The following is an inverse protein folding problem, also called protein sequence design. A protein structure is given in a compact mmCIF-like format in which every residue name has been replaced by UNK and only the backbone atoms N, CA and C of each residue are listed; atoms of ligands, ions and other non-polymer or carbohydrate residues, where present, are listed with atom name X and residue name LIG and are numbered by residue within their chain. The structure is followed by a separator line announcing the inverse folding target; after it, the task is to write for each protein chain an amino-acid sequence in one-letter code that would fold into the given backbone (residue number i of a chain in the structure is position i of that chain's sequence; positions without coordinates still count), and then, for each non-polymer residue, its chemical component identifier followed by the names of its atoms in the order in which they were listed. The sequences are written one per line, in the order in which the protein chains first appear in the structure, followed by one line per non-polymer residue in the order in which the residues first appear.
data_IF_293965675944
#
_entry.id   IF_293965675944
#
_cell.length_a   1.000
_cell.length_b   1.000
_cell.length_c   1.000
_cell.angle_alpha   90.00
_cell.angle_beta   90.00
_cell.angle_gamma   90.00
#
_symmetry.space_group_name_H-M   'P 1'
#
loop_
_entity.id
_entity.type
_entity.pdbx_description
1 polymer ?
#
# COMPACT_ATOMS: atom_id res chain seq x y z
N UNK A 1 14.24 -3.63 21.51
CA UNK A 1 12.92 -3.84 21.20
C UNK A 1 12.93 -3.88 19.74
N UNK A 2 13.27 -2.72 19.15
CA UNK A 2 13.34 -2.46 17.67
C UNK A 2 14.31 -3.53 16.75
N UNK A 3 15.08 -4.11 17.09
CA UNK A 3 16.43 -4.73 16.77
C UNK A 3 15.98 -6.08 16.74
N UNK A 4 14.85 -6.48 17.78
CA UNK A 4 14.41 -8.00 17.82
C UNK A 4 13.04 -8.17 17.17
N UNK A 5 12.48 -6.96 16.98
CA UNK A 5 11.35 -6.94 16.13
C UNK A 5 11.58 -7.32 14.88
N UNK A 6 12.83 -6.26 14.15
CA UNK A 6 13.41 -6.53 13.05
C UNK A 6 14.14 -7.76 12.69
N UNK A 7 15.04 -8.38 13.38
CA UNK A 7 15.82 -9.84 13.32
C UNK A 7 14.69 -10.58 13.16
N UNK A 8 14.07 -10.87 13.94
CA UNK A 8 12.58 -11.82 13.92
C UNK A 8 11.65 -11.74 12.51
N UNK A 9 11.14 -10.28 12.13
CA UNK A 9 11.19 -10.33 11.14
C UNK A 9 12.17 -11.09 10.02
N UNK A 10 12.98 -10.50 9.88
CA UNK A 10 14.28 -11.06 8.98
C UNK A 10 14.38 -12.55 8.77
N UNK A 11 14.55 -13.07 10.01
CA UNK A 11 14.50 -14.59 10.42
C UNK A 11 12.90 -15.33 9.74
N UNK A 12 11.98 -14.57 9.97
CA UNK A 12 10.25 -14.95 9.36
C UNK A 12 10.65 -14.96 7.66
N UNK A 13 11.24 -14.40 7.01
CA UNK A 13 10.90 -14.14 5.66
C UNK A 13 11.74 -15.14 5.58
N UNK A 14 13.04 -15.02 5.92
CA UNK A 14 14.36 -16.15 5.04
C UNK A 14 14.00 -17.30 5.45
N UNK A 15 13.61 -17.92 6.94
CA UNK A 15 13.28 -18.98 7.13
C UNK A 15 11.91 -19.76 6.44
N UNK A 16 10.98 -18.59 6.23
CA UNK A 16 9.79 -19.40 5.19
C UNK A 16 10.22 -19.82 4.13
N UNK A 17 10.68 -18.63 3.71
CA UNK A 17 11.66 -19.20 2.01
C UNK A 17 12.22 -20.98 2.64
N UNK A 18 13.21 -21.03 3.01
CA UNK A 18 13.53 -22.35 3.61
C UNK A 18 12.72 -23.20 3.41
N UNK A 19 11.78 -22.97 4.12
CA UNK A 19 10.47 -24.35 4.53
C UNK A 19 9.96 -24.45 3.44
N UNK A 20 9.97 -23.31 2.19
CA UNK A 20 9.43 -24.23 0.84
C UNK A 20 8.15 -23.21 0.61
N UNK A 21 7.76 -22.03 1.87
CA UNK A 21 6.56 -21.26 1.70
C UNK A 21 6.85 -19.94 2.05
N UNK A 22 7.09 -19.14 0.68
CA UNK A 22 7.77 -17.67 0.47
C UNK A 22 6.81 -16.85 0.85
N UNK A 23 5.12 -16.88 1.12
CA UNK A 23 4.27 -16.17 1.42
C UNK A 23 4.25 -16.13 2.92
N UNK A 24 4.66 -17.26 3.73
CA UNK A 24 4.28 -16.98 4.93
C UNK A 24 5.21 -15.91 5.62
N UNK A 25 6.56 -16.04 5.36
CA UNK A 25 7.62 -14.86 5.93
C UNK A 25 6.84 -13.77 5.90
N UNK A 26 6.36 -12.27 5.23
CA UNK A 26 5.51 -11.72 5.20
C UNK A 26 4.65 -11.41 5.86
N UNK A 27 3.74 -12.62 5.85
CA UNK A 27 2.90 -12.64 6.60
C UNK A 27 3.06 -12.50 8.36
N UNK A 28 4.09 -13.59 8.52
CA UNK A 28 4.66 -13.16 9.73
C UNK A 28 5.00 -12.35 10.26
N UNK A 29 5.68 -11.48 9.31
CA UNK A 29 6.04 -9.88 9.73
C UNK A 29 5.22 -9.24 9.88
N UNK A 30 3.54 -9.10 9.47
CA UNK A 30 2.41 -8.40 9.46
C UNK A 30 1.68 -8.65 10.63
N UNK A 31 1.57 -9.75 10.77
CA UNK A 31 1.09 -10.53 12.28
C UNK A 31 1.77 -10.13 13.19
N UNK A 32 3.06 -10.38 13.62
CA UNK A 32 4.01 -9.66 15.06
C UNK A 32 3.81 -8.18 14.60
N UNK A 33 4.26 -7.13 14.07
CA UNK A 33 4.09 -6.03 14.23
C UNK A 33 2.71 -5.63 14.58
N UNK A 34 1.45 -6.59 14.32
CA UNK A 34 0.06 -6.42 14.69
C UNK A 34 -0.10 -6.33 15.88
N UNK A 35 0.56 -7.83 16.38
CA UNK A 35 0.35 -8.41 18.05
C UNK A 35 1.75 -7.23 18.95
N UNK A 36 2.84 -6.89 18.26
CA UNK A 36 3.59 -5.79 18.76
C UNK A 36 3.03 -4.86 19.24
N UNK A 37 2.01 -4.18 18.46
CA UNK A 37 1.40 -2.62 18.88
C UNK A 37 0.27 -2.80 19.74
N UNK A 38 -0.26 -3.65 19.65
CA UNK A 38 -1.42 -4.21 20.50
C UNK A 38 -0.95 -4.28 22.31
N UNK A 39 0.02 -5.05 21.84
CA UNK A 39 0.94 -5.50 22.92
C UNK A 39 1.49 -4.62 23.87
N UNK A 40 1.95 -3.49 23.21
CA UNK A 40 2.47 -1.88 23.50
C UNK A 40 1.43 -1.44 23.82
N UNK A 41 0.78 -0.98 23.08
CA UNK A 41 -0.70 -0.13 23.55
C UNK A 41 -1.06 -0.77 25.09
N UNK A 42 -1.15 -2.26 25.41
CA UNK A 42 -1.95 -2.47 26.57
C UNK A 42 -0.68 -2.31 28.09
N UNK A 43 0.32 -2.19 27.51
CA UNK A 43 1.33 -1.64 28.41
C UNK A 43 1.63 -0.08 28.55
N UNK A 44 0.56 0.63 28.36
CA UNK A 44 0.13 1.71 28.30
C UNK A 44 1.12 3.02 27.50
N UNK A 45 1.39 2.44 26.35
CA UNK A 45 2.35 2.84 25.66
C UNK A 45 1.45 3.75 24.52
N UNK A 46 1.81 5.42 24.58
CA UNK A 46 0.38 5.94 23.20
C UNK A 46 1.26 5.74 22.23
N UNK A 47 0.18 6.07 21.01
CA UNK A 47 0.37 5.58 19.56
C UNK A 47 1.81 6.25 19.08
N UNK A 48 2.56 6.77 19.59
CA UNK A 48 4.22 7.12 19.51
C UNK A 48 5.19 6.32 20.53
N UNK A 49 5.54 4.99 19.81
CA UNK A 49 6.67 4.16 20.55
C UNK A 49 8.08 3.99 19.70
N UNK A 50 9.04 3.85 20.65
CA UNK A 50 10.15 4.71 19.69
C UNK A 50 10.58 2.98 18.77
N UNK A 51 9.76 1.63 19.19
CA UNK A 51 9.59 1.30 17.77
C UNK A 51 9.24 1.67 16.25
N UNK A 52 8.30 2.63 16.50
CA UNK A 52 7.96 3.00 14.99
C UNK A 52 8.59 3.97 14.87
N UNK A 53 9.39 4.72 15.48
CA UNK A 53 9.94 5.91 15.09
C UNK A 53 11.51 5.37 14.23
N UNK A 54 12.23 4.00 15.01
CA UNK A 54 12.88 3.74 14.55
C UNK A 54 12.87 3.17 12.78
N UNK A 55 11.47 2.36 12.83
CA UNK A 55 11.19 1.79 11.48
C UNK A 55 10.76 2.76 10.21
N UNK A 56 10.22 3.78 11.09
CA UNK A 56 9.96 5.03 10.49
C UNK A 56 11.16 5.98 9.20
N UNK A 57 12.17 5.65 10.21
CA UNK A 57 13.92 6.29 9.80
C UNK A 57 14.09 5.30 8.51
N UNK A 58 14.30 4.11 9.04
CA UNK A 58 14.11 3.30 8.11
C UNK A 58 13.96 2.88 6.62
N UNK A 59 12.24 3.52 6.70
CA UNK A 59 11.85 3.62 5.86
C UNK A 59 12.30 4.67 5.37
N UNK A 60 12.60 5.84 5.46
CA UNK A 60 13.11 6.90 4.80
C UNK A 60 14.29 6.38 3.61
N UNK A 61 14.97 5.84 4.18
CA UNK A 61 15.78 5.17 3.71
C UNK A 61 15.29 4.20 2.46
N UNK A 62 14.48 3.10 3.19
CA UNK A 62 13.96 1.87 1.94
C UNK A 62 13.12 2.34 0.70
N UNK A 63 12.13 3.53 1.01
CA UNK A 63 11.49 4.01 0.11
C UNK A 63 11.69 4.51 -1.21
N UNK A 64 12.67 4.91 -1.13
CA UNK A 64 13.26 5.67 -2.86
C UNK A 64 13.92 4.79 -3.05
N UNK A 65 14.77 4.09 -1.97
CA UNK A 65 15.77 2.59 -2.87
C UNK A 65 14.76 1.34 -3.52
N UNK A 66 13.35 1.25 -2.89
CA UNK A 66 12.24 0.24 -3.72
C UNK A 66 11.91 1.33 -4.77
N UNK A 67 11.72 2.35 -4.63
CA UNK A 67 10.77 2.60 -6.38
C UNK A 67 12.28 2.93 -7.65
N UNK A 68 13.73 3.07 -7.04
CA UNK A 68 14.51 3.17 -7.84
C UNK A 68 15.10 1.48 -8.60
N UNK A 69 14.54 0.84 -7.22
CA UNK A 69 14.93 -0.90 -8.04
C UNK A 69 13.72 -1.67 -8.93
N UNK A 70 12.32 -1.04 -8.69
CA UNK A 70 11.07 -1.48 -9.46
C UNK A 70 11.40 -0.02 -11.02
N UNK A 71 11.94 0.87 -10.93
CA UNK A 71 12.68 1.61 -11.74
C UNK A 71 13.36 0.76 -12.51
N UNK A 72 14.41 0.48 -12.22
CA UNK A 72 15.63 -0.23 -12.84
C UNK A 72 15.07 -1.86 -13.11
N UNK A 73 13.89 -2.41 -13.14
CA UNK A 73 13.62 -3.40 -13.55
C UNK A 73 12.65 -3.85 -14.44
N UNK A 74 12.44 -2.19 -14.92
CA UNK A 74 11.82 -2.24 -16.35
C UNK A 74 12.36 -1.99 -17.36
N UNK A 75 12.09 -3.01 -18.83
CA UNK A 75 13.25 -2.62 -19.67
C UNK A 75 12.24 -2.07 -20.55
N UNK A 76 12.06 -0.63 -20.92
CA UNK A 76 11.13 0.04 -21.76
C UNK A 76 11.62 -0.25 -23.27
N UNK A 77 11.69 -0.87 -23.84
CA UNK A 77 12.07 -1.94 -24.86
C UNK A 77 11.07 -2.77 -25.71
N UNK A 78 11.19 -3.28 -24.71
CA UNK A 78 10.01 -4.42 -24.78
C UNK A 78 8.26 -3.82 -24.80
N UNK A 79 8.16 -2.58 -24.45
CA UNK A 79 7.32 -1.77 -24.75
C UNK A 79 6.87 -1.78 -26.20
N UNK A 80 6.36 -2.84 -26.59
CA UNK A 80 5.23 -2.63 -27.70
C UNK A 80 3.92 -1.82 -27.78
N UNK A 81 3.85 -0.58 -28.02
CA UNK A 81 2.39 0.26 -28.05
C UNK A 81 1.37 -0.32 -28.25
N UNK A 82 1.11 -1.94 -28.85
CA UNK A 82 -0.18 -2.68 -28.48
C UNK A 82 0.11 -3.27 -27.11
N UNK A 83 0.87 -3.93 -26.54
CA UNK A 83 0.94 -4.76 -25.27
C UNK A 83 0.28 -3.79 -24.25
N UNK A 84 1.01 -1.94 -24.43
CA UNK A 84 0.66 -1.27 -23.37
C UNK A 84 -0.77 -1.00 -23.54
N UNK A 85 -1.77 -0.89 -24.99
CA UNK A 85 -3.48 -0.67 -24.93
C UNK A 85 -3.78 -1.86 -24.48
N UNK A 86 -3.34 -2.63 -24.44
CA UNK A 86 -3.80 -4.44 -24.27
C UNK A 86 -4.00 -3.92 -22.48
N UNK A 87 -2.61 -3.86 -21.90
CA UNK A 87 -2.45 -3.51 -20.54
C UNK A 87 -3.36 -2.62 -20.22
N UNK A 88 -3.47 -1.30 -20.58
CA UNK A 88 -4.44 -0.09 -19.79
C UNK A 88 -5.79 -0.84 -20.39
N UNK A 89 -6.48 -1.43 -20.66
CA UNK A 89 -7.58 -2.00 -21.23
C UNK A 89 -7.94 -2.80 -19.95
N UNK A 90 -6.71 -3.83 -19.40
CA UNK A 90 -6.86 -4.65 -18.39
C UNK A 90 -6.86 -3.95 -16.76
N UNK A 91 -6.34 -3.21 -17.35
CA UNK A 91 -6.15 -2.50 -15.77
C UNK A 91 -7.55 -1.49 -15.99
N UNK A 92 -8.03 -0.92 -16.80
CA UNK A 92 -9.51 -0.25 -16.08
C UNK A 92 -10.75 -1.47 -16.23
N UNK A 93 -10.39 -2.46 -16.84
CA UNK A 93 -11.60 -3.37 -16.55
C UNK A 93 -11.22 -4.43 -14.58
N UNK A 94 -10.09 -4.30 -14.72
CA UNK A 94 -10.26 -4.46 -13.16
C UNK A 94 -10.54 -3.61 -12.57
N UNK A 95 -10.33 -2.11 -12.77
CA UNK A 95 -10.72 -1.00 -11.57
C UNK A 95 -12.23 -1.15 -11.75
N UNK A 96 -12.91 -1.13 -12.85
CA UNK A 96 -14.35 -1.70 -12.93
C UNK A 96 -15.51 -2.78 -12.09
N UNK A 97 -14.37 -3.64 -12.09
CA UNK A 97 -15.00 -5.08 -11.64
C UNK A 97 -14.50 -4.84 -9.93
N UNK A 98 -13.31 -3.92 -9.89
CA UNK A 98 -13.21 -3.47 -8.21
C UNK A 98 -13.89 -2.87 -7.44
N UNK A 99 -14.35 -1.89 -8.50
CA UNK A 99 -15.80 -0.95 -8.24
C UNK A 99 -16.70 -1.16 -7.67
N UNK A 100 -17.37 -2.14 -8.77
CA UNK A 100 -18.58 -3.25 -8.33
C UNK A 100 -18.26 -4.10 -7.55
N UNK A 101 -17.46 -5.01 -7.08
CA UNK A 101 -17.39 -5.45 -5.79
C UNK A 101 -17.21 -4.93 -4.53
N UNK A 102 -16.44 -3.83 -4.61
CA UNK A 102 -16.54 -2.67 -3.89
C UNK A 102 -17.99 -2.22 -2.96
N UNK A 103 -19.11 -2.11 -4.42
CA UNK A 103 -20.10 -1.66 -3.68
C UNK A 103 -21.06 -2.73 -3.37
N UNK A 104 -20.63 -4.06 -3.85
CA UNK A 104 -21.81 -5.06 -3.14
C UNK A 104 -21.43 -5.29 -1.54
N UNK A 105 -20.25 -5.61 -1.91
CA UNK A 105 -19.54 -5.38 0.09
C UNK A 105 -20.08 -4.45 0.83
N UNK A 106 -20.10 -3.18 0.31
CA UNK A 106 -20.63 -2.13 1.04
C UNK A 106 -22.48 -1.84 1.59
N UNK A 107 -23.10 -2.59 0.44
CA UNK A 107 -24.12 -2.41 0.42
C UNK A 107 -25.06 -2.93 1.85
N UNK A 108 -24.05 -3.47 2.57
CA UNK A 108 -24.54 -3.96 4.36
C UNK A 108 -24.17 -3.16 5.06
N UNK A 109 -23.06 -2.05 4.54
CA UNK A 109 -23.00 -0.75 5.24
C UNK A 109 -24.16 0.28 5.21
N UNK A 110 -24.25 0.70 6.66
CA UNK A 110 -24.56 2.36 6.74
C UNK A 110 -23.37 3.34 6.36
N UNK A 111 -23.54 3.64 5.13
CA UNK A 111 -22.83 4.03 4.28
C UNK A 111 -23.13 4.66 2.72
N UNK A 112 -23.43 6.29 2.73
CA UNK A 112 -23.83 7.05 1.64
C UNK A 112 -23.31 6.29 0.65
N UNK A 113 -23.77 6.69 -1.03
CA UNK A 113 -23.29 6.22 -1.84
C UNK A 113 -21.65 7.37 -2.25
N UNK A 114 -21.89 8.62 -1.64
CA UNK A 114 -20.40 9.33 -1.88
C UNK A 114 -19.05 8.65 -1.22
N UNK A 115 -19.83 8.20 0.05
CA UNK A 115 -18.55 7.94 1.00
C UNK A 115 -17.77 6.63 0.21
N UNK A 116 -19.46 5.54 -0.48
CA UNK A 116 -18.64 4.44 -0.80
C UNK A 116 -17.70 4.96 -2.50
N UNK A 117 -18.13 5.50 -3.07
CA UNK A 117 -16.86 6.25 -3.82
C UNK A 117 -16.00 6.41 -3.13
N UNK A 118 -15.62 7.40 -1.99
CA UNK A 118 -14.65 7.55 -1.42
C UNK A 118 -13.43 6.64 -1.23
N UNK A 119 -14.46 5.55 -0.61
CA UNK A 119 -13.45 4.35 -0.07
C UNK A 119 -13.12 3.72 -1.50
N UNK A 120 -13.54 3.76 -2.29
CA UNK A 120 -12.93 2.82 -3.34
C UNK A 120 -11.76 3.88 -4.21
N UNK A 121 -12.02 5.18 -4.32
CA UNK A 121 -10.81 6.13 -4.56
C UNK A 121 -9.78 5.96 -3.81
N UNK A 122 -9.78 5.64 -2.23
CA UNK A 122 -8.90 5.41 -0.86
C UNK A 122 -8.33 4.46 -1.19
N UNK A 123 -8.58 3.33 -1.97
CA UNK A 123 -7.82 2.13 -1.87
C UNK A 123 -7.11 1.68 -3.27
N UNK A 124 -7.68 3.07 -4.06
CA UNK A 124 -6.81 2.50 -5.79
C UNK A 124 -5.22 2.52 -5.46
N UNK A 125 -4.67 3.24 -4.74
CA UNK A 125 -3.26 3.80 -4.76
C UNK A 125 -2.76 2.13 -3.35
N UNK A 126 -2.34 0.85 -4.14
CA UNK A 126 -1.74 -0.10 -3.75
C UNK A 126 -0.59 -0.46 -4.73
N UNK A 127 0.35 0.08 -4.72
CA UNK A 127 1.80 0.02 -5.20
C UNK A 127 2.53 -0.85 -4.74
N UNK A 128 2.70 -1.05 -3.53
CA UNK A 128 3.70 -1.80 -2.51
C UNK A 128 3.96 -2.89 -2.92
N UNK A 129 2.52 -4.27 -2.96
CA UNK A 129 2.52 -5.03 -3.08
C UNK A 129 2.60 -5.45 -4.71
N UNK A 130 2.00 -5.35 -5.69
CA UNK A 130 2.15 -5.58 -7.09
C UNK A 130 3.79 -5.46 -7.53
N UNK A 131 4.50 -4.26 -7.03
CA UNK A 131 5.67 -4.23 -7.14
C UNK A 131 6.62 -5.17 -6.24
N UNK A 132 6.36 -5.73 -5.54
CA UNK A 132 6.87 -6.53 -4.57
C UNK A 132 6.52 -8.24 -5.26
N UNK A 133 5.89 -8.25 -5.84
CA UNK A 133 5.00 -9.91 -6.69
C UNK A 133 5.43 -9.54 -8.16
N UNK A 134 5.65 -8.60 -8.62
CA UNK A 134 5.93 -8.69 -10.28
C UNK A 134 6.95 -9.63 -10.50
N UNK A 135 7.85 -8.93 -10.07
CA UNK A 135 9.54 -9.51 -10.41
C UNK A 135 9.33 -11.21 -9.87
N UNK A 136 8.78 -11.36 -8.63
CA UNK A 136 8.58 -12.99 -8.25
C UNK A 136 8.00 -13.92 -9.56
N UNK A 137 6.89 -13.19 -10.30
CA UNK A 137 6.49 -14.15 -11.27
C UNK A 137 7.57 -14.15 -12.37
N UNK A 138 8.30 -13.27 -12.62
CA UNK A 138 9.32 -13.09 -13.99
C UNK A 138 10.27 -14.35 -13.46
N UNK A 139 10.91 -14.50 -12.17
CA UNK A 139 11.98 -15.32 -11.70
C UNK A 139 11.07 -16.92 -11.44
N UNK A 140 10.12 -16.74 -10.80
CA UNK A 140 9.53 -17.99 -11.06
C UNK A 140 9.57 -18.65 -12.76
N UNK A 141 9.65 -18.09 -13.53
CA UNK A 141 9.66 -18.28 -15.07
C UNK A 141 11.29 -18.96 -15.24
N UNK A 142 12.20 -18.17 -14.85
CA UNK A 142 13.56 -17.96 -14.97
C UNK A 142 14.02 -19.29 -14.10
N UNK A 143 13.47 -19.52 -13.11
CA UNK A 143 14.20 -20.60 -12.19
C UNK A 143 13.63 -22.22 -13.18
N UNK A 144 12.24 -21.72 -13.84
CA UNK A 144 12.08 -23.00 -14.30
C UNK A 144 13.37 -23.63 -15.48
N UNK A 145 13.43 -25.10 -15.40
CA UNK A 145 14.78 -26.16 -15.78
C UNK A 145 14.65 -25.52 -17.53
N UNK A 146 13.66 -25.23 -18.18
CA UNK A 146 13.44 -25.02 -19.77
C UNK A 146 12.50 -23.88 -20.01
N UNK A 147 12.13 -22.70 -19.86
CA UNK A 147 11.41 -21.49 -19.79
C UNK A 147 11.20 -21.44 -21.73
N UNK A 148 10.35 -22.13 -22.02
CA UNK A 148 10.23 -21.25 -23.48
C UNK A 148 10.21 -19.39 -23.67
N UNK A 149 10.84 -18.97 -24.80
CA UNK A 149 10.87 -17.89 -25.08
C UNK A 149 9.69 -17.23 -24.70
N UNK A 150 8.44 -17.64 -25.25
CA UNK A 150 6.93 -17.33 -24.99
C UNK A 150 6.62 -16.59 -23.62
N UNK A 151 7.16 -17.48 -22.06
CA UNK A 151 6.91 -17.91 -20.58
C UNK A 151 7.90 -16.66 -19.97
N UNK A 152 9.05 -16.56 -20.79
CA UNK A 152 9.60 -15.09 -20.29
C UNK A 152 8.89 -13.62 -20.99
N UNK A 153 8.48 -13.79 -22.12
CA UNK A 153 7.87 -12.82 -22.72
C UNK A 153 6.60 -12.18 -21.73
N UNK A 154 6.34 -12.87 -21.35
CA UNK A 154 4.44 -13.30 -20.47
C UNK A 154 5.27 -12.71 -19.44
N UNK A 155 6.07 -13.27 -18.52
CA UNK A 155 6.62 -12.64 -17.06
C UNK A 155 6.82 -11.32 -17.24
N UNK A 156 7.97 -10.68 -18.24
CA UNK A 156 8.11 -9.27 -18.43
C UNK A 156 7.20 -8.72 -19.17
N UNK A 157 5.75 -9.29 -19.53
CA UNK A 157 4.61 -8.63 -19.68
C UNK A 157 3.83 -7.88 -18.33
N UNK A 158 3.97 -9.27 -17.59
CA UNK A 158 2.88 -9.03 -16.26
C UNK A 158 3.87 -8.15 -15.31
N UNK A 159 5.16 -7.68 -15.25
CA UNK A 159 5.99 -7.14 -14.65
C UNK A 159 5.69 -5.33 -15.51
N UNK A 160 5.77 -5.22 -16.47
CA UNK A 160 5.86 -4.37 -17.13
C UNK A 160 4.28 -3.78 -16.66
N UNK A 161 3.15 -4.52 -17.25
CA UNK A 161 1.50 -4.12 -16.52
C UNK A 161 1.62 -3.53 -15.37
N UNK A 162 1.72 -4.73 -14.39
CA UNK A 162 2.18 -3.60 -12.63
C UNK A 162 2.59 -3.07 -12.32
N UNK A 163 3.48 -2.39 -12.92
CA UNK A 163 4.57 -0.47 -12.95
C UNK A 163 3.35 -0.18 -13.99
N UNK A 164 3.15 -0.35 -14.73
CA UNK A 164 1.93 0.94 -15.71
C UNK A 164 0.55 0.96 -14.83
N UNK A 165 0.66 0.09 -14.28
CA UNK A 165 -0.98 0.40 -13.18
C UNK A 165 -0.04 0.73 -12.13
N UNK A 166 0.63 0.98 -11.69
CA UNK A 166 1.18 1.73 -10.67
C UNK A 166 1.42 3.44 -10.98
N UNK A 167 2.29 3.24 -12.10
CA UNK A 167 2.07 4.78 -12.79
C UNK A 167 1.10 5.72 -12.85
N UNK A 168 -0.03 4.57 -13.31
CA UNK A 168 -1.35 5.17 -13.72
C UNK A 168 -2.15 5.38 -12.28
N UNK A 169 -2.16 4.78 -11.63
CA UNK A 169 -3.37 4.45 -10.30
C UNK A 169 -3.11 5.47 -9.15
N UNK A 170 -1.30 5.38 -8.80
CA UNK A 170 -1.01 6.60 -8.12
C UNK A 170 -1.21 7.66 -8.41
N UNK A 171 -1.03 8.45 -9.51
CA UNK A 171 -1.02 10.16 -9.06
C UNK A 171 -3.39 9.78 -9.50
N UNK A 172 -3.82 8.86 -10.38
CA UNK A 172 -5.41 8.98 -10.20
C UNK A 172 -5.71 9.14 -8.38
N UNK A 173 -5.27 7.58 -7.65
CA UNK A 173 -5.68 7.98 -6.69
C UNK A 173 -5.14 8.92 -5.57
N UNK A 174 -4.06 9.13 -5.90
CA UNK A 174 -3.60 10.93 -4.85
C UNK A 174 -4.74 12.10 -5.90
N UNK A 175 -4.79 11.96 -6.48
CA UNK A 175 -6.09 12.90 -7.20
C UNK A 175 -7.72 12.94 -6.20
N UNK A 176 -7.95 11.67 -6.49
CA UNK A 176 -8.84 11.07 -6.10
C UNK A 176 -9.39 10.96 -4.59
N UNK A 177 -8.28 11.01 -4.05
CA UNK A 177 -8.56 11.17 -2.50
C UNK A 177 -8.34 13.05 -2.20
N UNK A 178 -7.18 13.59 -2.70
CA UNK A 178 -7.09 14.92 -2.51
C UNK A 178 -8.50 15.45 -2.95
N UNK A 179 -8.90 15.70 -4.16
CA UNK A 179 -10.38 16.26 -4.96
C UNK A 179 -11.62 15.51 -3.81
N UNK A 180 -11.52 13.85 -3.27
CA UNK A 180 -12.73 13.15 -3.04
C UNK A 180 -12.88 13.71 -1.80
N UNK A 181 -11.58 13.76 -0.72
CA UNK A 181 -11.64 13.65 1.03
C UNK A 181 -12.40 15.32 1.16
N UNK A 182 -12.70 16.15 0.93
CA UNK A 182 -13.03 17.59 1.60
C UNK A 182 -14.73 17.68 0.32
N UNK A 183 -15.19 16.81 -0.33
CA UNK A 183 -16.17 16.74 -0.99
C UNK A 183 -16.97 15.93 -0.56
N UNK A 184 -16.63 14.63 -0.37
CA UNK A 184 -17.41 12.89 0.25
C UNK A 184 -17.00 13.06 1.62
N UNK A 185 -16.60 13.50 2.25
CA UNK A 185 -15.95 13.72 4.01
C UNK A 185 -16.89 14.66 4.59
N UNK A 186 -17.88 15.62 3.89
CA UNK A 186 -18.12 16.72 4.36
C UNK A 186 -19.39 16.41 4.94
N UNK A 187 -20.21 15.67 5.82
CA UNK A 187 -21.05 15.74 6.64
C UNK A 187 -20.75 16.47 7.86
N UNK A 188 -21.21 17.72 7.72
CA UNK A 188 -21.55 18.76 9.26
C UNK A 188 -21.05 18.58 10.46
N UNK A 189 -20.05 17.67 10.73
CA UNK A 189 -19.99 17.39 12.19
C UNK A 189 -18.13 18.13 12.66
N UNK A 190 -17.44 17.69 11.37
CA UNK A 190 -15.94 17.68 12.01
C UNK A 190 -15.34 19.31 11.81
N UNK A 191 -15.82 20.31 11.56
CA UNK A 191 -15.56 21.45 11.60
C UNK A 191 -15.80 22.42 12.86
N UNK A 192 -16.88 21.74 13.74
CA UNK A 192 -17.02 22.67 14.94
C UNK A 192 -15.70 21.78 16.01
N UNK A 193 -15.61 20.51 16.09
CA UNK A 193 -14.94 19.80 16.96
C UNK A 193 -13.30 20.56 16.41
N UNK A 194 -12.76 20.78 15.80
CA UNK A 194 -11.51 21.35 14.98
C UNK A 194 -11.24 22.68 15.43
N UNK A 195 -12.38 23.48 15.33
CA UNK A 195 -12.20 24.83 15.72
C UNK A 195 -12.30 25.43 16.97
N UNK A 196 -13.27 24.25 18.07
CA UNK A 196 -13.62 24.51 19.46
C UNK A 196 -12.08 24.14 19.89
N UNK A 197 -11.96 22.73 19.41
CA UNK A 197 -10.40 22.31 19.89
C UNK A 197 -9.16 23.22 20.09
N UNK A 198 -9.09 23.86 18.91
CA UNK A 198 -8.27 25.54 18.28
C UNK A 198 -8.65 26.49 18.95
N UNK A 199 -9.78 27.16 19.90
CA UNK A 199 -10.13 27.81 20.55
C UNK A 199 -9.34 27.95 22.22
N UNK A 200 -9.88 26.48 22.43
CA UNK A 200 -9.40 26.03 23.64
C UNK A 200 -8.14 25.97 24.25
N UNK A 201 -7.74 25.65 23.21
CA UNK A 201 -5.83 25.27 23.38
C UNK A 201 -5.12 26.87 23.60
N UNK A 202 -5.81 27.86 22.57
CA UNK A 202 -5.19 29.29 22.69
C UNK A 202 -5.59 30.44 24.03
N UNK A 203 -7.08 29.75 24.63
CA UNK A 203 -6.98 30.10 25.99
C UNK A 203 -6.92 29.26 26.82
N UNK A 204 -6.25 28.41 26.66
CA UNK A 204 -5.05 27.56 27.86
C UNK A 204 -3.68 28.25 27.87
N UNK A 205 -3.25 28.64 26.60
CA UNK A 205 -1.93 29.07 26.64
C UNK A 205 -2.02 30.92 26.95
N UNK A 206 -3.15 31.25 26.64
CA UNK A 206 -2.73 32.53 27.26
C UNK A 206 -3.40 32.92 28.76
N UNK A 207 -4.20 32.12 29.48
CA UNK A 207 -4.20 31.66 30.96
C UNK A 207 -2.74 31.79 31.58
N UNK A 208 -2.22 30.93 31.03
CA UNK A 208 -0.78 30.43 31.62
C UNK A 208 0.39 31.51 31.52
N UNK A 209 0.07 32.64 30.98
CA UNK A 209 1.29 33.21 30.89
C UNK A 209 0.73 35.09 31.24
N UNK A 210 -0.03 34.95 32.43
CA UNK A 210 -0.42 36.30 33.65
C UNK A 210 -0.02 35.71 34.57
#
# INVERSE_FOLDING_TARGET
RSVMVGAGGLCAVLGAELVGFPGAGPLACITASFVGCVCWKMQGWSSHNPVSTVFGKVWLVLQPMLFGLIGAEIDLKELRLETISSGLAVIFGALVIRVICCCFVLLGGNLNMKEMLFVNLAWLPKATVQAALAPDALDMVRRDGNPTQVDIDRGEQILTIAVLSILVTAPLGSIGITLGGPRLLSTNGAITEGEEKSKEADKETATERV
#
